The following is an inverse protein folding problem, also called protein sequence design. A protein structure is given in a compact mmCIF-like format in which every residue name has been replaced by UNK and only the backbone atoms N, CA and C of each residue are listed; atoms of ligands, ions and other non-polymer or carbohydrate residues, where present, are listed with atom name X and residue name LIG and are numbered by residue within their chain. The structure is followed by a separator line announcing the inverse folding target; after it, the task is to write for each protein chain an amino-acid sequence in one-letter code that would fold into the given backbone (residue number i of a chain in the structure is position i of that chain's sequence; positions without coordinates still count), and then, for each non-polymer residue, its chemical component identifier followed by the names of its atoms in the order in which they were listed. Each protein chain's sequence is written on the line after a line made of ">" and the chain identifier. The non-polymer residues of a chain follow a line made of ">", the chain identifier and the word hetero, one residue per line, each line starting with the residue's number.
data_IF_028907248456
#
_entry.id   IF_028907248456
#
_cell.length_a   1.000
_cell.length_b   1.000
_cell.length_c   1.000
_cell.angle_alpha   90.00
_cell.angle_beta   90.00
_cell.angle_gamma   90.00
#
_symmetry.space_group_name_H-M   'P 1'
#
loop_
_entity.id
_entity.type
_entity.pdbx_description
1 polymer ?
#
# COMPACT_ATOMS: atom_id res chain seq x y z
N UNK A 1 -4.84 -10.86 -15.63
CA UNK A 1 -5.28 -11.24 -14.49
C UNK A 1 -4.93 -12.64 -13.77
N UNK A 2 -4.30 -12.21 -12.61
CA UNK A 2 -3.54 -13.04 -12.15
C UNK A 2 -4.44 -13.80 -11.22
N UNK A 3 -4.47 -14.96 -11.16
CA UNK A 3 -5.66 -16.22 -11.15
C UNK A 3 -5.32 -17.20 -9.48
N UNK A 4 -3.83 -16.35 -9.07
CA UNK A 4 -3.41 -17.09 -8.51
C UNK A 4 -4.41 -17.29 -7.11
N UNK A 5 -4.87 -18.21 -6.82
CA UNK A 5 -5.74 -18.33 -5.27
C UNK A 5 -4.77 -18.69 -4.19
N UNK A 6 -4.79 -17.89 -2.84
CA UNK A 6 -4.64 -18.19 -1.65
C UNK A 6 -4.91 -19.64 -0.77
N UNK A 7 -3.56 -19.98 -0.92
CA UNK A 7 -3.90 -21.79 0.09
C UNK A 7 -3.72 -21.29 1.43
N UNK A 8 -3.89 -20.15 2.36
CA UNK A 8 -3.24 -19.67 3.44
C UNK A 8 -3.94 -18.62 3.92
N UNK A 9 -3.57 -18.34 5.42
CA UNK A 9 -4.50 -16.88 5.59
C UNK A 9 -5.78 -16.62 5.77
N UNK A 10 -6.68 -15.65 5.96
CA UNK A 10 -7.72 -14.99 6.07
C UNK A 10 -8.52 -15.28 4.98
N UNK A 11 -7.75 -14.61 3.94
CA UNK A 11 -8.49 -15.04 2.46
C UNK A 11 -8.30 -16.27 1.81
N UNK A 12 -7.96 -17.52 2.28
CA UNK A 12 -7.56 -18.94 1.58
C UNK A 12 -9.58 -19.05 0.87
N UNK A 13 -8.85 -19.54 -0.30
CA UNK A 13 -9.51 -19.69 -1.63
C UNK A 13 -10.14 -18.82 -2.37
N UNK A 14 -9.73 -17.33 -1.99
CA UNK A 14 -9.79 -16.03 -2.87
C UNK A 14 -8.78 -15.99 -3.63
N UNK A 15 -8.78 -15.42 -5.12
CA UNK A 15 -7.34 -15.00 -5.98
C UNK A 15 -7.00 -13.56 -5.06
N UNK A 16 -5.79 -13.44 -5.51
CA UNK A 16 -4.87 -12.48 -4.90
C UNK A 16 -5.20 -11.29 -5.70
N UNK A 17 -5.86 -11.12 -7.00
CA UNK A 17 -6.58 -10.04 -7.47
C UNK A 17 -7.92 -9.07 -7.38
N UNK A 18 -8.81 -10.42 -6.30
CA UNK A 18 -10.21 -10.08 -5.70
C UNK A 18 -9.63 -9.59 -4.03
N UNK A 19 -8.91 -10.06 -3.58
CA UNK A 19 -8.10 -9.58 -2.71
C UNK A 19 -7.28 -8.22 -2.56
N UNK A 20 -6.47 -7.97 -3.25
CA UNK A 20 -6.05 -6.42 -3.49
C UNK A 20 -6.74 -5.38 -3.73
N UNK A 21 -8.39 -5.50 -4.52
CA UNK A 21 -8.85 -4.84 -4.71
C UNK A 21 -10.23 -4.78 -3.58
N UNK A 22 -10.40 -5.72 -2.35
CA UNK A 22 -11.07 -5.72 -1.63
C UNK A 22 -10.22 -5.08 0.03
N UNK A 23 -9.35 -5.42 0.06
CA UNK A 23 -8.11 -5.21 1.09
C UNK A 23 -6.34 -4.96 0.31
N UNK A 24 -6.01 -3.90 0.25
CA UNK A 24 -5.33 -3.09 -0.63
C UNK A 24 -4.39 -3.70 0.88
N UNK A 25 -4.77 -3.57 2.17
CA UNK A 25 -3.60 -3.23 3.43
C UNK A 25 -3.30 -5.12 3.57
N UNK A 26 -4.55 -5.81 3.21
CA UNK A 26 -3.91 -7.34 3.62
C UNK A 26 -3.00 -7.76 2.72
N UNK A 27 -3.14 -7.23 1.28
CA UNK A 27 -1.64 -7.71 0.37
C UNK A 27 -0.65 -6.64 0.94
N UNK A 28 0.22 -5.37 1.04
CA UNK A 28 0.83 -4.64 1.93
C UNK A 28 1.49 -5.71 3.01
N UNK A 29 0.35 -5.69 3.78
CA UNK A 29 0.97 -6.77 4.87
C UNK A 29 1.62 -8.30 4.71
N UNK A 30 0.61 -9.18 3.32
CA UNK A 30 0.88 -10.23 3.10
C UNK A 30 2.46 -9.93 2.22
N UNK A 31 2.90 -9.23 1.50
CA UNK A 31 3.84 -8.92 1.11
C UNK A 31 5.38 -8.61 2.11
N UNK A 32 4.76 -8.57 3.29
CA UNK A 32 5.69 -8.22 4.13
C UNK A 32 6.61 -9.45 4.58
N UNK A 33 5.56 -10.51 4.89
CA UNK A 33 5.62 -11.88 5.25
C UNK A 33 6.22 -12.86 4.22
N UNK A 34 7.47 -12.52 3.84
CA UNK A 34 7.84 -13.59 2.85
C UNK A 34 8.47 -15.05 2.74
N UNK A 35 8.04 -15.56 4.16
CA UNK A 35 7.77 -17.01 4.47
C UNK A 35 6.57 -17.60 4.05
N UNK A 36 5.72 -16.69 3.95
CA UNK A 36 3.85 -17.55 3.53
C UNK A 36 3.75 -17.68 2.27
N UNK A 37 4.65 -17.00 1.12
CA UNK A 37 4.88 -16.96 -0.23
C UNK A 37 5.92 -17.43 -1.03
N UNK A 38 6.71 -17.81 -0.31
CA UNK A 38 8.27 -18.14 -0.93
C UNK A 38 8.34 -19.26 -2.04
N UNK A 39 7.71 -20.11 -1.91
CA UNK A 39 7.38 -20.60 -3.03
C UNK A 39 5.97 -20.25 -4.46
N UNK A 40 5.70 -19.39 -3.71
CA UNK A 40 4.60 -18.63 -4.77
C UNK A 40 4.89 -17.23 -6.03
N UNK A 41 5.61 -17.88 -6.78
CA UNK A 41 6.35 -16.28 -7.57
C UNK A 41 5.54 -16.00 -8.18
N UNK A 42 4.47 -16.42 -8.67
CA UNK A 42 3.35 -15.63 -9.43
C UNK A 42 2.64 -14.56 -8.26
N UNK A 43 1.92 -15.01 -7.20
CA UNK A 43 1.87 -14.10 -5.85
C UNK A 43 3.08 -12.94 -6.00
N UNK A 44 4.34 -13.16 -6.08
CA UNK A 44 5.05 -12.48 -5.66
C UNK A 44 4.88 -11.07 -6.51
N UNK A 45 5.01 -11.98 -7.90
CA UNK A 45 5.34 -10.75 -9.14
C UNK A 45 4.08 -10.34 -8.99
N UNK A 46 3.17 -10.56 -9.00
CA UNK A 46 1.45 -9.86 -8.30
C UNK A 46 1.86 -8.52 -7.83
N UNK A 47 2.27 -9.17 -6.71
CA UNK A 47 2.51 -8.15 -5.16
C UNK A 47 3.68 -7.08 -5.86
N UNK A 48 4.74 -7.76 -6.64
CA UNK A 48 5.73 -6.83 -7.12
C UNK A 48 5.42 -5.62 -7.84
N UNK A 49 4.05 -6.67 -8.69
CA UNK A 49 3.69 -4.93 -9.98
C UNK A 49 2.73 -3.95 -9.00
N UNK A 50 2.40 -4.02 -7.69
CA UNK A 50 1.37 -3.27 -7.45
C UNK A 50 2.62 -1.99 -6.55
N UNK A 51 2.87 -0.97 -7.26
CA UNK A 51 3.33 -0.11 -6.69
C UNK A 51 2.96 0.42 -5.28
N UNK A 52 1.45 0.83 -5.06
CA UNK A 52 0.84 0.81 -3.38
C UNK A 52 1.00 -0.01 -2.68
N UNK A 53 1.37 -1.23 -2.79
CA UNK A 53 1.72 -2.68 -2.50
C UNK A 53 3.44 -2.92 -1.58
N UNK A 54 4.22 -2.14 -2.55
CA UNK A 54 5.40 -2.17 -2.26
C UNK A 54 6.15 -0.63 -1.85
N UNK A 55 5.30 0.05 -1.82
CA UNK A 55 5.85 1.42 -1.15
C UNK A 55 5.91 1.35 0.41
N UNK A 56 6.61 1.77 0.88
CA UNK A 56 6.67 1.77 2.53
C UNK A 56 6.14 3.16 3.00
N UNK A 57 5.77 3.95 2.40
CA UNK A 57 5.52 5.73 2.98
C UNK A 57 4.14 5.34 3.61
N UNK A 58 3.69 6.17 4.62
CA UNK A 58 2.39 5.77 5.19
C UNK A 58 1.26 6.06 4.18
N UNK A 59 0.39 4.86 4.82
CA UNK A 59 -1.14 4.67 4.46
C UNK A 59 -2.52 5.46 5.11
N UNK A 60 -2.57 6.69 4.23
CA UNK A 60 -3.56 7.19 4.75
C UNK A 60 -4.76 6.22 5.03
N UNK A 61 -5.78 6.53 6.08
CA UNK A 61 -6.48 5.54 7.25
C UNK A 61 -7.76 6.51 7.13
N UNK A 62 -7.77 7.31 6.59
CA UNK A 62 -8.61 8.70 6.41
C UNK A 62 -8.73 9.46 5.30
N UNK A 63 -9.69 10.21 5.02
CA UNK A 63 -10.25 10.82 3.53
C UNK A 63 -10.36 10.72 2.50
N UNK A 64 -10.24 11.44 1.06
CA UNK A 64 -10.14 11.16 0.23
C UNK A 64 -9.86 9.59 -0.36
N UNK A 65 -8.67 9.61 0.07
CA UNK A 65 -7.55 8.35 -0.65
C UNK A 65 -7.32 7.68 0.36
N UNK A 66 -8.51 6.92 1.60
CA UNK A 66 -8.26 6.46 2.39
C UNK A 66 -7.76 5.06 1.84
N UNK A 67 -6.86 3.95 2.56
CA UNK A 67 -5.71 3.11 2.12
C UNK A 67 -4.70 3.47 0.61
N UNK A 68 -4.78 4.40 0.87
CA UNK A 68 -3.51 4.64 -0.65
C UNK A 68 -2.28 5.65 0.50
N UNK A 69 -1.22 5.40 -0.24
CA UNK A 69 -0.03 5.56 0.72
C UNK A 69 0.13 7.04 0.40
N UNK A 70 1.38 7.87 0.94
CA UNK A 70 1.62 8.82 0.57
C UNK A 70 1.98 9.20 -0.67
N UNK A 71 3.09 8.47 -0.67
CA UNK A 71 3.77 8.38 -2.04
C UNK A 71 2.39 8.30 -3.52
N UNK A 72 1.82 7.32 -3.15
CA UNK A 72 0.73 7.28 -4.74
C UNK A 72 0.14 8.71 -4.72
N UNK A 73 -0.32 9.12 -3.83
CA UNK A 73 -1.01 10.77 -3.73
C UNK A 73 0.12 11.60 -3.61
N UNK A 74 1.45 11.99 -3.81
CA UNK A 74 1.91 12.33 -4.24
C UNK A 74 2.47 11.92 -5.88
N UNK A 75 2.31 11.13 -6.31
CA UNK A 75 2.52 10.59 -8.19
C UNK A 75 1.26 10.58 -8.53
N UNK A 76 -0.08 10.56 -8.02
CA UNK A 76 -1.05 10.75 -8.68
C UNK A 76 -2.25 12.33 -8.84
N UNK A 77 -1.82 12.89 -6.99
CA UNK A 77 -2.77 14.38 -7.36
C UNK A 77 -1.69 14.77 -6.10
N UNK A 78 -1.20 15.87 -6.70
CA UNK A 78 -0.17 16.39 -6.00
C UNK A 78 -0.37 17.90 -5.55
N UNK A 79 -1.81 18.14 -5.82
CA UNK A 79 -2.77 19.14 -4.64
C UNK A 79 -2.89 18.67 -3.52
N UNK A 80 -3.72 17.58 -3.82
CA UNK A 80 -4.70 16.72 -2.27
C UNK A 80 -2.74 16.38 -1.17
N UNK A 81 -1.87 15.96 -1.84
CA UNK A 81 -0.55 15.99 -1.29
C UNK A 81 -0.24 17.41 -0.63
N UNK A 82 0.31 18.24 -0.93
CA UNK A 82 0.07 19.68 -0.80
C UNK A 82 -0.79 19.90 0.58
N UNK A 83 -2.16 19.92 0.22
CA UNK A 83 -2.94 20.22 0.95
C UNK A 83 -2.74 19.45 2.48
N UNK A 84 -2.55 18.10 1.95
CA UNK A 84 -2.24 17.81 3.08
C UNK A 84 -1.12 17.90 4.45
N UNK A 85 0.29 18.31 3.25
CA UNK A 85 1.50 18.46 3.94
C UNK A 85 1.08 19.84 5.23
N UNK A 86 0.21 20.94 4.77
CA UNK A 86 -0.09 21.97 5.01
C UNK A 86 -1.17 21.62 6.45
N UNK A 87 -1.61 20.72 6.20
CA UNK A 87 -3.41 20.68 6.84
C UNK A 87 -2.48 18.86 8.17
N UNK A 88 -1.30 18.75 8.24
CA UNK A 88 -1.46 17.41 8.91
C UNK A 88 -0.89 17.61 10.04
N UNK A 89 -1.73 17.53 11.32
CA UNK A 89 -1.60 17.26 12.49
C UNK A 89 -0.18 16.81 12.77
N UNK A 90 0.40 18.07 14.05
CA UNK A 90 2.18 17.33 14.34
C UNK A 90 2.09 15.98 15.08
N UNK A 91 1.03 15.73 15.76
CA UNK A 91 1.34 14.42 16.61
C UNK A 91 1.09 13.32 15.63
N UNK A 92 0.77 13.13 14.17
CA UNK A 92 0.76 11.75 13.57
C UNK A 92 2.50 11.97 13.24
N UNK A 93 3.30 11.88 14.26
CA UNK A 93 4.80 11.97 13.85
C UNK A 93 5.17 10.84 12.05
N UNK A 94 4.29 9.87 11.88
CA UNK A 94 4.48 8.82 11.23
C UNK A 94 4.31 9.30 9.84
N UNK A 95 3.02 10.13 10.46
CA UNK A 95 2.74 10.43 8.66
C UNK A 95 3.39 11.90 8.34
N UNK A 96 4.03 13.54 8.95
CA UNK A 96 4.74 13.89 8.96
C UNK A 96 6.07 13.30 7.97
N UNK A 97 6.55 12.40 8.88
CA UNK A 97 7.75 11.68 8.41
C UNK A 97 7.55 11.08 7.33
N UNK A 98 7.12 10.55 7.00
CA UNK A 98 6.40 9.83 5.33
C UNK A 98 6.03 11.42 4.57
N UNK A 99 5.73 12.42 4.40
CA UNK A 99 5.30 13.41 3.78
C UNK A 99 6.60 14.14 3.69
N UNK A 100 7.41 14.36 4.70
CA UNK A 100 9.02 14.80 4.41
C UNK A 100 9.76 13.97 3.62
N UNK A 101 9.89 12.87 4.10
CA UNK A 101 10.26 11.80 3.06
C UNK A 101 10.21 12.05 1.77
N UNK A 102 8.78 12.01 1.59
CA UNK A 102 8.14 11.30 0.25
C UNK A 102 8.87 13.06 -0.52
N UNK A 103 8.52 14.63 0.15
CA UNK A 103 8.57 15.65 -0.83
C UNK A 103 10.52 15.79 -0.88
N UNK A 104 10.95 15.41 -0.24
CA UNK A 104 12.25 15.91 0.12
C UNK A 104 13.15 14.88 -1.05
N UNK A 105 12.55 13.86 -1.80
CA UNK A 105 13.18 12.81 -2.98
C UNK A 105 12.62 13.00 -4.04
N UNK A 106 12.24 13.55 -4.34
CA UNK A 106 11.57 14.36 -5.70
C UNK A 106 11.48 16.03 -5.72
#
# INVERSE_FOLDING_TARGET
>A
MSSVILSFGHYKGRSIEEVYNSDPRYCRWLFGQKRLFLDNKELLDFLMSKSDVIDKSYVLRFGKYDSKSVKWIYDNDKSYFNWLYTTCDERNMKLKESLELVKGRY
#
